data_IF_102333094056
#
_entry.id   IF_102333094056
#
_cell.length_a   1.000
_cell.length_b   1.000
_cell.length_c   1.000
_cell.angle_alpha   90.00
_cell.angle_beta   90.00
_cell.angle_gamma   90.00
#
_symmetry.space_group_name_H-M   'P 1'
#
loop_
_entity.id
_entity.type
_entity.pdbx_description
1 polymer ?
#
# COMPACT_ATOMS: atom_id res chain seq x y z
N UNK A 1 16.62 30.72 13.29
CA UNK A 1 16.08 29.51 13.59
C UNK A 1 15.80 28.40 12.50
N UNK A 2 16.51 27.38 13.09
CA UNK A 2 17.25 25.84 12.84
C UNK A 2 16.00 25.32 12.61
N UNK A 3 15.29 24.96 10.89
CA UNK A 3 14.83 23.85 10.55
C UNK A 3 14.68 22.47 11.33
N UNK A 4 14.07 22.39 12.10
CA UNK A 4 14.19 20.57 12.77
C UNK A 4 13.93 19.64 12.20
N UNK A 5 14.96 18.64 11.67
CA UNK A 5 14.73 17.75 10.42
C UNK A 5 14.31 16.54 11.00
N UNK A 6 13.34 15.89 10.89
CA UNK A 6 12.81 14.54 11.22
C UNK A 6 12.79 13.47 9.96
N UNK A 7 13.19 12.48 10.56
CA UNK A 7 13.26 11.60 9.41
C UNK A 7 12.05 10.36 10.38
N UNK A 8 11.56 9.81 8.46
CA UNK A 8 10.07 9.10 9.42
C UNK A 8 10.95 7.54 8.28
N UNK A 9 10.76 6.43 9.07
CA UNK A 9 11.07 5.00 8.25
C UNK A 9 10.11 4.27 8.72
N UNK A 10 9.05 4.26 7.47
CA UNK A 10 7.65 2.86 7.50
C UNK A 10 8.22 1.81 7.80
N UNK A 11 9.29 1.70 7.18
CA UNK A 11 9.53 -0.06 7.31
C UNK A 11 9.64 -0.17 8.42
N UNK A 12 10.56 0.12 8.80
CA UNK A 12 11.63 0.13 10.27
C UNK A 12 10.05 0.22 11.42
N UNK A 13 9.08 1.49 10.98
CA UNK A 13 8.21 2.30 11.59
C UNK A 13 8.94 3.27 12.97
N UNK A 14 9.81 3.77 12.42
CA UNK A 14 10.03 4.84 13.46
C UNK A 14 10.68 6.51 13.23
N UNK A 15 10.55 7.37 13.82
CA UNK A 15 11.00 8.33 13.52
C UNK A 15 11.85 8.95 14.53
N UNK A 16 12.94 9.26 13.80
CA UNK A 16 14.01 9.94 14.11
C UNK A 16 14.02 11.21 14.22
N UNK A 17 14.55 11.98 15.47
CA UNK A 17 14.83 13.56 15.53
C UNK A 17 15.93 13.64 15.09
N UNK A 18 15.98 15.53 15.10
CA UNK A 18 17.60 16.04 14.62
C UNK A 18 18.26 15.65 15.67
N UNK A 19 18.13 15.63 16.92
CA UNK A 19 18.79 15.29 18.00
C UNK A 19 19.39 13.53 17.92
N UNK A 20 19.13 12.43 17.33
CA UNK A 20 18.91 11.42 17.08
C UNK A 20 17.96 10.72 18.18
N UNK A 21 17.31 11.18 18.40
CA UNK A 21 16.18 10.24 19.00
C UNK A 21 15.07 9.41 18.40
N UNK A 22 15.42 8.36 18.81
CA UNK A 22 14.29 7.87 17.80
C UNK A 22 12.58 7.04 18.47
N UNK A 23 11.41 6.99 17.94
CA UNK A 23 10.28 6.81 18.57
C UNK A 23 9.83 5.71 17.51
N UNK A 24 9.04 4.78 18.12
CA UNK A 24 8.61 3.69 17.46
C UNK A 24 7.40 4.53 16.89
N UNK A 25 6.48 3.88 16.54
CA UNK A 25 5.23 4.02 16.03
C UNK A 25 4.47 2.74 15.41
N UNK A 26 2.97 2.71 15.64
CA UNK A 26 2.61 1.49 15.15
C UNK A 26 1.46 2.08 13.79
N UNK A 27 1.25 1.42 12.59
CA UNK A 27 0.39 1.40 11.55
C UNK A 27 -0.17 0.31 11.31
N UNK A 28 -1.32 0.74 10.78
CA UNK A 28 -2.23 -0.55 9.85
C UNK A 28 -1.74 -1.45 9.07
N UNK A 29 -1.15 -2.61 9.23
CA UNK A 29 -0.52 -3.41 8.06
C UNK A 29 -0.93 -3.52 6.55
N UNK A 30 -2.24 -2.85 6.51
CA UNK A 30 -2.57 -2.90 5.51
C UNK A 30 -2.13 -1.37 4.86
N UNK A 31 -2.43 -0.39 5.39
CA UNK A 31 -1.76 0.91 5.73
C UNK A 31 -0.63 1.06 4.83
N UNK A 32 0.32 0.59 5.90
CA UNK A 32 1.61 -0.21 5.53
C UNK A 32 2.08 -0.18 4.23
N UNK A 33 1.73 -1.49 3.53
CA UNK A 33 1.39 -2.13 2.36
C UNK A 33 1.25 -1.18 1.36
N UNK A 34 -0.05 -0.41 1.46
CA UNK A 34 -0.46 0.64 0.41
C UNK A 34 0.81 1.69 0.41
N UNK A 35 1.23 2.37 1.82
CA UNK A 35 2.17 3.77 1.52
C UNK A 35 3.57 2.88 0.84
N UNK A 36 3.73 2.03 1.33
CA UNK A 36 5.35 1.07 0.60
C UNK A 36 5.24 0.75 -0.86
N UNK A 37 3.88 0.51 -1.18
CA UNK A 37 3.75 -0.09 -2.60
C UNK A 37 3.57 1.57 -3.67
N UNK A 38 3.22 2.52 -2.83
CA UNK A 38 2.27 3.54 -3.89
C UNK A 38 1.31 2.80 -4.26
N UNK A 39 0.37 2.36 -3.19
CA UNK A 39 -1.13 1.31 -3.94
C UNK A 39 -2.19 2.73 -3.15
N UNK A 40 -2.58 3.39 -4.29
CA UNK A 40 -3.74 4.10 -4.03
C UNK A 40 -5.03 3.08 -4.48
N UNK A 41 -6.70 3.23 -3.98
CA UNK A 41 -7.72 2.87 -3.99
C UNK A 41 -7.67 1.78 -5.35
N UNK A 42 -7.31 2.48 -6.65
CA UNK A 42 -7.09 2.42 -7.60
C UNK A 42 -6.36 1.01 -7.96
N UNK A 43 -4.81 1.07 -7.34
CA UNK A 43 -4.01 0.25 -7.13
C UNK A 43 -4.29 -1.57 -6.24
N UNK A 44 -5.09 -1.03 -5.53
CA UNK A 44 -5.91 -2.40 -4.41
C UNK A 44 -6.97 -2.92 -5.23
N UNK A 45 -7.61 -1.99 -6.13
CA UNK A 45 -8.77 -2.80 -7.05
C UNK A 45 -7.85 -3.57 -8.47
N UNK A 46 -6.85 -3.10 -8.97
CA UNK A 46 -5.76 -3.74 -9.28
C UNK A 46 -5.15 -5.19 -9.48
N UNK A 47 -5.26 -4.97 -7.28
CA UNK A 47 -4.87 -6.54 -7.59
C UNK A 47 -5.57 -7.62 -7.76
N UNK A 48 -7.14 -7.05 -7.79
CA UNK A 48 -8.42 -8.36 -8.34
C UNK A 48 -8.11 -8.35 -9.56
N UNK A 49 -7.47 -7.74 -10.46
CA UNK A 49 -7.38 -8.09 -11.94
C UNK A 49 -7.11 -9.12 -12.46
N UNK A 50 -6.32 -10.04 -11.99
CA UNK A 50 -6.22 -11.43 -12.24
C UNK A 50 -7.68 -12.35 -12.06
N UNK A 51 -8.17 -12.35 -10.80
CA UNK A 51 -8.99 -12.93 -10.48
C UNK A 51 -10.80 -12.31 -11.35
N UNK A 52 -10.59 -11.40 -11.88
CA UNK A 52 -11.56 -10.54 -12.62
C UNK A 52 -11.28 -11.10 -14.08
N UNK A 53 -9.94 -11.25 -14.54
CA UNK A 53 -9.78 -11.75 -15.84
C UNK A 53 -10.15 -13.32 -15.81
N UNK A 54 -9.73 -13.86 -14.54
CA UNK A 54 -10.45 -15.07 -14.58
C UNK A 54 -11.91 -15.81 -14.57
N UNK A 55 -12.75 -14.63 -14.00
CA UNK A 55 -14.31 -14.51 -13.93
C UNK A 55 -14.47 -14.55 -15.42
N UNK A 56 -13.92 -13.47 -15.74
CA UNK A 56 -14.28 -12.72 -17.61
C UNK A 56 -14.64 -13.63 -18.37
N UNK A 57 -13.21 -14.68 -18.65
CA UNK A 57 -12.99 -15.78 -19.07
C UNK A 57 -13.64 -17.12 -19.07
N UNK A 58 -14.14 -17.21 -17.70
CA UNK A 58 -15.07 -18.28 -16.96
C UNK A 58 -16.39 -18.10 -17.60
N UNK A 59 -16.73 -16.59 -18.02
CA UNK A 59 -18.39 -16.23 -17.90
C UNK A 59 -18.65 -15.97 -19.78
N UNK A 60 -17.51 -15.63 -20.08
CA UNK A 60 -17.74 -15.89 -21.77
C UNK A 60 -17.72 -17.48 -22.22
N UNK A 61 -16.90 -18.28 -21.50
CA UNK A 61 -16.71 -19.54 -21.71
C UNK A 61 -18.34 -20.52 -21.35
N UNK A 62 -19.12 -19.85 -20.59
CA UNK A 62 -20.38 -20.11 -20.03
C UNK A 62 -21.90 -19.66 -21.01
N UNK A 63 -21.29 -18.35 -21.47
CA UNK A 63 -22.52 -17.51 -21.97
C UNK A 63 -22.01 -16.96 -23.56
N UNK A 64 -21.52 -18.00 -24.70
CA UNK A 64 -21.14 -17.88 -25.63
C UNK A 64 -22.07 -17.30 -26.89
N UNK A 65 -23.19 -16.27 -26.07
CA UNK A 65 -23.89 -15.45 -26.76
C UNK A 65 -24.14 -14.09 -26.03
N UNK A 66 -23.37 -13.47 -25.40
CA UNK A 66 -23.14 -12.01 -24.69
C UNK A 66 -22.53 -11.70 -25.87
#
# INVERSE_FOLDING_TARGET
GANARITVDLEAQTVSASDGTTFAFEVDPFKKHCMLNGLDDIGLTMEKSAAIDTFEAQYQAQNPWS
#
